data_IF_544744663574
#
_entry.id   IF_544744663574
#
_cell.length_a   1.000
_cell.length_b   1.000
_cell.length_c   1.000
_cell.angle_alpha   90.00
_cell.angle_beta   90.00
_cell.angle_gamma   90.00
#
_symmetry.space_group_name_H-M   'P 1'
#
loop_
_entity.id
_entity.type
_entity.pdbx_description
1 polymer ?
#
# COMPACT_ATOMS: atom_id res chain seq x y z
N UNK A 1 6.96 3.95 19.63
CA UNK A 1 5.87 2.36 19.23
C UNK A 1 5.05 3.12 18.60
N UNK A 2 4.52 2.11 17.51
CA UNK A 2 3.73 2.42 16.88
C UNK A 2 2.05 2.23 17.37
N UNK A 3 1.21 2.87 16.91
CA UNK A 3 -0.20 3.15 17.81
C UNK A 3 -0.54 1.97 16.89
N UNK A 4 -0.94 1.02 17.97
CA UNK A 4 -1.99 -0.68 17.23
C UNK A 4 -3.13 -0.71 17.94
N UNK A 5 -4.54 -0.61 17.96
CA UNK A 5 -5.12 -0.49 18.31
C UNK A 5 -6.79 -1.63 18.00
N UNK A 6 -7.08 -2.31 18.87
CA UNK A 6 -8.57 -3.26 18.16
C UNK A 6 -9.82 -2.60 18.74
N UNK A 7 -10.35 -2.51 17.46
CA UNK A 7 -11.51 -1.78 16.82
C UNK A 7 -12.94 -3.29 16.76
N UNK A 8 -13.61 -2.92 17.11
CA UNK A 8 -14.88 -3.99 16.99
C UNK A 8 -14.56 -5.74 17.42
N UNK A 9 -13.71 -5.67 18.20
CA UNK A 9 -13.30 -7.21 18.40
C UNK A 9 -12.07 -7.13 17.84
N UNK A 10 -11.39 -6.77 16.73
CA UNK A 10 -10.62 -6.88 15.41
C UNK A 10 -9.14 -6.56 16.50
N UNK A 11 -8.26 -7.23 16.36
CA UNK A 11 -7.06 -6.66 16.76
C UNK A 11 -5.97 -7.01 15.57
N UNK A 12 -5.22 -5.69 15.05
CA UNK A 12 -4.10 -5.96 13.78
C UNK A 12 -3.13 -7.18 14.52
N UNK A 13 -3.08 -8.14 13.05
CA UNK A 13 -2.05 -8.98 13.15
C UNK A 13 -1.23 -8.81 12.26
N UNK A 14 -0.11 -8.56 12.56
CA UNK A 14 1.21 -8.46 11.62
C UNK A 14 2.27 -9.30 11.73
N UNK A 15 2.46 -9.83 10.49
CA UNK A 15 3.47 -10.93 10.24
C UNK A 15 5.27 -10.04 11.12
N UNK A 16 5.95 -11.09 10.66
CA UNK A 16 7.34 -11.10 11.71
C UNK A 16 8.40 -10.12 10.17
N UNK A 17 9.07 -9.77 10.97
CA UNK A 17 10.20 -8.77 10.39
C UNK A 17 10.04 -7.69 10.34
N UNK A 18 8.53 -7.21 10.53
CA UNK A 18 8.14 -5.92 10.06
C UNK A 18 8.55 -4.45 10.49
N UNK A 19 9.00 -3.24 10.36
CA UNK A 19 9.34 -2.57 10.50
C UNK A 19 7.44 -1.57 10.54
N UNK A 20 8.03 -1.50 11.81
CA UNK A 20 6.59 0.07 12.18
C UNK A 20 6.62 0.84 12.83
N UNK A 21 7.47 2.05 12.30
CA UNK A 21 7.43 3.61 12.46
C UNK A 21 6.97 3.85 14.13
N UNK A 22 7.38 4.51 14.66
CA UNK A 22 7.06 5.41 16.16
C UNK A 22 5.38 5.64 16.27
N UNK A 23 4.86 6.45 14.96
CA UNK A 23 3.80 7.23 14.86
C UNK A 23 3.35 6.52 13.90
N UNK A 24 3.09 5.40 13.12
CA UNK A 24 2.27 4.66 12.37
C UNK A 24 1.46 4.04 13.14
N UNK A 25 0.36 4.16 12.58
CA UNK A 25 -1.29 3.67 13.44
C UNK A 25 -1.61 2.93 12.49
N UNK A 26 -2.27 1.52 13.29
CA UNK A 26 -2.59 0.40 12.29
C UNK A 26 -3.73 0.03 13.54
N UNK A 27 -4.93 -0.16 12.87
CA UNK A 27 -6.55 -0.24 13.12
C UNK A 27 -7.62 -1.37 13.60
N UNK A 28 -8.04 -2.04 13.67
CA UNK A 28 -9.08 -2.80 13.95
C UNK A 28 -8.75 -4.32 12.61
N UNK A 29 -9.62 -4.89 11.74
CA UNK A 29 -9.18 -5.95 11.35
C UNK A 29 -8.55 -5.30 9.80
N UNK A 30 -6.68 -5.96 10.32
CA UNK A 30 -6.10 -5.29 9.64
C UNK A 30 -4.98 -6.54 9.59
N UNK A 31 -4.75 -7.41 8.60
CA UNK A 31 -3.87 -8.51 8.66
C UNK A 31 -2.65 -7.67 7.42
N UNK A 32 -1.40 -7.74 8.18
CA UNK A 32 -0.31 -7.32 7.51
C UNK A 32 0.69 -8.73 7.33
N UNK A 33 1.60 -9.20 6.14
CA UNK A 33 2.28 -9.78 5.70
C UNK A 33 3.96 -10.15 6.78
N UNK A 34 4.81 -10.21 5.77
CA UNK A 34 5.94 -10.61 6.72
C UNK A 34 6.68 -9.40 5.40
N UNK A 35 7.95 -9.39 6.86
CA UNK A 35 9.08 -8.01 5.55
C UNK A 35 8.06 -7.26 5.47
N UNK A 36 7.33 -6.29 6.20
CA UNK A 36 6.46 -5.12 5.64
C UNK A 36 7.22 -3.72 6.17
N UNK A 37 7.30 -2.88 5.92
CA UNK A 37 7.71 -1.52 6.64
C UNK A 37 6.51 -0.54 5.92
N UNK A 38 5.98 -0.25 7.39
CA UNK A 38 5.09 0.55 8.02
C UNK A 38 5.36 2.42 8.38
N UNK A 39 5.47 3.29 7.74
CA UNK A 39 6.38 4.47 7.80
C UNK A 39 5.70 5.49 8.93
N UNK A 40 6.83 6.15 8.96
CA UNK A 40 6.03 7.84 9.81
C UNK A 40 4.77 8.06 9.56
N UNK A 41 3.84 8.54 10.34
CA UNK A 41 2.33 8.67 10.12
C UNK A 41 1.38 8.18 9.16
N UNK A 42 2.03 7.46 8.73
CA UNK A 42 1.24 5.73 7.42
C UNK A 42 0.24 6.01 8.84
N UNK A 43 -1.29 5.32 7.88
CA UNK A 43 -2.58 5.21 8.76
C UNK A 43 -3.10 3.41 8.02
N UNK A 44 -3.03 3.06 8.69
CA UNK A 44 -3.43 1.78 8.07
C UNK A 44 -4.99 0.97 8.83
N UNK A 45 -6.35 1.69 8.62
CA UNK A 45 -7.06 1.89 9.41
C UNK A 45 -8.51 1.00 9.01
N UNK A 46 -8.78 -0.61 9.56
CA UNK A 46 -9.50 -1.57 9.47
C UNK A 46 -11.18 -1.26 10.56
N UNK A 47 -11.35 -0.32 10.42
CA UNK A 47 -11.96 -0.14 11.84
C UNK A 47 -13.62 -0.59 10.97
N UNK A 48 -13.84 -0.28 9.64
CA UNK A 48 -15.28 -0.37 8.91
C UNK A 48 -15.20 -1.68 8.26
N UNK A 49 -14.23 -2.04 7.78
CA UNK A 49 -13.95 -3.14 6.94
C UNK A 49 -12.38 -3.96 6.99
N UNK A 50 -12.62 -4.85 6.43
CA UNK A 50 -11.22 -5.79 6.19
C UNK A 50 -10.17 -4.76 5.41
N UNK A 51 -8.76 -4.84 6.10
CA UNK A 51 -7.39 -4.61 5.22
C UNK A 51 -6.81 -5.79 5.11
N UNK A 52 -6.11 -6.13 4.18
CA UNK A 52 -5.45 -7.56 3.45
C UNK A 52 -4.18 -6.89 3.02
N UNK A 53 -2.98 -7.24 3.92
CA UNK A 53 -1.46 -6.57 2.76
C UNK A 53 -0.33 -7.65 2.92
N UNK A 54 -0.06 -8.06 1.57
CA UNK A 54 0.96 -9.52 1.63
C UNK A 54 2.10 -9.21 2.37
N UNK A 55 3.23 -9.79 1.44
CA UNK A 55 4.16 -9.80 2.00
C UNK A 55 5.30 -8.55 1.48
N UNK A 56 6.61 -8.16 1.89
CA UNK A 56 7.39 -7.13 1.40
C UNK A 56 7.40 -6.32 0.90
N UNK A 57 5.36 -5.44 1.45
CA UNK A 57 4.89 -4.30 1.14
C UNK A 57 5.47 -2.93 2.14
N UNK A 58 5.73 -1.99 1.23
CA UNK A 58 6.25 -0.73 2.22
C UNK A 58 4.84 0.40 1.41
N UNK A 59 4.63 0.85 2.75
CA UNK A 59 3.84 1.81 3.14
C UNK A 59 4.37 3.23 3.56
N UNK A 60 4.29 3.89 2.78
CA UNK A 60 5.46 5.25 3.46
C UNK A 60 4.73 5.86 3.90
N UNK A 61 5.67 7.12 4.59
CA UNK A 61 5.29 8.09 5.44
C UNK A 61 3.99 9.29 4.96
N UNK A 62 2.88 8.89 5.93
CA UNK A 62 1.53 9.90 5.78
C UNK A 62 0.58 9.22 4.59
N UNK A 63 0.85 7.92 4.14
CA UNK A 63 -0.25 7.17 3.04
C UNK A 63 -1.35 6.60 4.09
N UNK A 64 -2.58 6.78 3.81
CA UNK A 64 -3.92 6.85 4.08
C UNK A 64 -4.24 5.45 3.52
N UNK A 65 -4.70 3.99 4.04
CA UNK A 65 -5.53 3.09 3.69
C UNK A 65 -6.52 2.90 4.67
N UNK A 66 -7.55 2.94 4.02
CA UNK A 66 -9.38 3.01 4.60
C UNK A 66 -10.08 2.64 3.63
N UNK A 67 -11.61 1.93 4.64
CA UNK A 67 -12.69 1.40 3.82
C UNK A 67 -13.71 2.37 3.70
N UNK A 68 -14.81 1.63 3.15
CA UNK A 68 -16.30 1.91 3.27
C UNK A 68 -16.68 0.56 4.04
N UNK A 69 -18.01 1.16 4.93
CA UNK A 69 -18.39 0.21 5.57
C UNK A 69 -19.14 -0.64 4.99
N UNK A 70 -19.46 -2.19 5.34
CA UNK A 70 -19.97 -2.98 4.43
C UNK A 70 -19.68 -2.72 2.59
N UNK A 71 -18.98 -1.97 2.10
CA UNK A 71 -18.79 -1.94 0.98
C UNK A 71 -17.42 -1.98 -0.25
N UNK A 72 -16.66 -2.21 0.85
CA UNK A 72 -15.49 -2.07 0.10
C UNK A 72 -14.08 -2.29 0.76
N UNK A 73 -13.47 -2.92 0.33
CA UNK A 73 -12.09 -4.04 1.28
C UNK A 73 -10.96 -3.27 0.61
N UNK A 74 -9.50 -3.77 1.17
CA UNK A 74 -8.49 -3.22 0.71
C UNK A 74 -7.53 -5.01 0.97
N UNK A 75 -7.00 -5.14 -0.56
CA UNK A 75 -6.15 -5.81 -0.78
C UNK A 75 -4.87 -5.49 -1.65
N UNK A 76 -4.17 -6.23 -0.99
CA UNK A 76 -2.78 -5.19 -1.48
C UNK A 76 -1.97 -6.76 -1.57
N UNK A 77 -1.52 -7.21 -2.32
CA UNK A 77 -0.42 -8.32 -3.15
C UNK A 77 0.72 -8.18 -2.61
N UNK A 78 1.79 -8.61 -3.01
CA UNK A 78 3.06 -8.78 -2.79
C UNK A 78 4.44 -7.83 -3.35
N UNK A 79 4.92 -7.55 -2.49
CA UNK A 79 6.71 -6.52 -3.03
C UNK A 79 5.47 -5.33 -3.63
N UNK A 80 4.11 -4.63 -3.16
CA UNK A 80 3.77 -3.14 -3.63
C UNK A 80 4.00 -2.31 -2.59
N UNK A 81 4.33 -1.03 -3.34
CA UNK A 81 4.82 0.19 -2.86
C UNK A 81 4.21 1.14 -2.80
N UNK A 82 3.14 1.52 -1.83
CA UNK A 82 2.62 2.47 -1.84
C UNK A 82 3.08 4.18 -0.87
N UNK A 83 3.02 4.89 -2.27
CA UNK A 83 4.06 6.38 -1.98
C UNK A 83 4.00 7.14 -0.76
N UNK A 84 4.86 8.13 -0.36
CA UNK A 84 3.93 9.10 0.54
C UNK A 84 2.78 9.98 0.30
N UNK A 85 2.07 9.91 1.40
CA UNK A 85 0.86 10.48 1.18
C UNK A 85 0.13 10.23 -0.05
N UNK A 86 0.14 8.95 -0.38
CA UNK A 86 -0.65 8.46 -0.95
C UNK A 86 -1.93 7.52 -0.54
N UNK A 87 -3.33 7.60 -1.07
CA UNK A 87 -4.61 7.59 -0.49
C UNK A 87 -5.41 5.84 -0.89
N UNK A 88 -4.90 5.54 -0.39
CA UNK A 88 -5.90 4.13 -0.77
C UNK A 88 -6.89 3.90 0.04
N UNK A 89 -8.51 3.68 -0.79
CA UNK A 89 -9.61 3.71 -0.44
C UNK A 89 -10.27 2.93 -0.79
N UNK A 90 -10.48 1.28 0.19
CA UNK A 90 -11.36 0.67 -0.78
C UNK A 90 -11.02 -0.02 -2.35
N UNK A 91 -9.83 -0.51 -2.26
CA UNK A 91 -9.19 -0.82 -3.58
C UNK A 91 -8.04 -2.26 -3.99
N UNK A 92 -8.00 -2.70 -4.74
CA UNK A 92 -6.98 -3.84 -5.12
C UNK A 92 -5.53 -3.40 -5.57
N UNK A 93 -5.12 -3.74 -5.03
CA UNK A 93 -3.50 -4.11 -5.85
C UNK A 93 -2.85 -4.77 -5.85
N UNK A 94 -2.67 -5.20 -7.08
CA UNK A 94 -1.96 -7.01 -7.54
C UNK A 94 -0.58 -6.73 -7.32
N UNK A 95 -0.01 -7.61 -7.18
CA UNK A 95 1.57 -8.27 -6.67
C UNK A 95 2.39 -6.97 -7.70
N UNK A 96 3.67 -6.24 -7.09
CA UNK A 96 4.16 -5.93 -7.75
C UNK A 96 3.67 -4.42 -8.26
N UNK A 97 2.45 -3.84 -7.53
CA UNK A 97 1.67 -2.53 -8.23
C UNK A 97 2.88 -1.16 -7.27
N UNK A 98 3.44 -0.07 -8.27
CA UNK A 98 3.40 0.71 -7.41
C UNK A 98 2.51 2.03 -7.42
N UNK A 99 2.57 2.53 -6.32
CA UNK A 99 1.35 3.81 -6.25
C UNK A 99 2.24 4.95 -5.94
N UNK A 100 2.49 5.92 -6.78
CA UNK A 100 3.14 7.09 -6.94
C UNK A 100 2.98 7.93 -5.44
N UNK A 101 3.79 9.27 -5.21
CA UNK A 101 3.81 9.69 -4.02
C UNK A 101 2.48 10.90 -4.50
N UNK A 102 1.64 10.84 -3.34
CA UNK A 102 0.53 11.61 -3.80
C UNK A 102 -0.86 11.01 -4.08
N UNK A 103 -0.55 10.17 -5.01
CA UNK A 103 -1.90 9.26 -5.40
C UNK A 103 -3.12 9.35 -4.83
N UNK A 104 -4.44 9.36 -5.59
CA UNK A 104 -5.33 8.61 -4.68
C UNK A 104 -6.35 7.74 -5.41
N UNK A 105 -5.96 6.39 -4.74
CA UNK A 105 -6.95 5.03 -5.74
C UNK A 105 -8.04 5.13 -5.04
N UNK A 106 -9.53 5.12 -5.32
CA UNK A 106 -10.66 4.87 -4.94
C UNK A 106 -11.37 3.56 -5.14
N UNK A 107 -12.48 3.71 -4.44
CA UNK A 107 -13.44 2.32 -4.31
C UNK A 107 -13.13 1.49 -5.28
N UNK A 108 -13.11 -0.12 -5.25
CA UNK A 108 -13.92 -1.09 -6.08
C UNK A 108 -12.64 -0.70 -7.56
N UNK A 109 -11.39 0.11 -7.12
CA UNK A 109 -10.86 -0.02 -8.10
C UNK A 109 -9.22 -0.94 -8.18
N UNK A 110 -9.16 -1.20 -9.26
CA UNK A 110 -8.29 -3.06 -9.24
C UNK A 110 -6.89 -2.59 -10.36
N UNK A 111 -5.73 -2.23 -9.41
CA UNK A 111 -4.31 -1.61 -9.92
C UNK A 111 -3.92 -3.18 -10.49
N UNK A 112 -3.63 -3.18 -11.87
CA UNK A 112 -3.57 -4.89 -11.81
C UNK A 112 -1.44 -4.94 -11.44
N UNK A 113 -1.37 -5.96 -11.40
CA UNK A 113 0.26 -6.83 -11.38
C UNK A 113 1.24 -5.49 -12.08
N UNK A 114 2.33 -5.40 -11.31
CA UNK A 114 3.41 -4.47 -11.91
C UNK A 114 3.06 -2.98 -12.64
N UNK A 115 1.66 -2.79 -12.42
CA UNK A 115 1.36 -1.20 -12.93
C UNK A 115 1.89 -0.15 -12.10
N UNK A 116 2.16 0.93 -12.43
CA UNK A 116 2.40 2.07 -12.16
C UNK A 116 1.04 3.18 -11.92
N UNK A 117 0.79 3.58 -10.83
CA UNK A 117 -0.09 4.84 -11.15
C UNK A 117 1.23 6.11 -10.55
N UNK A 118 1.08 6.63 -11.48
CA UNK A 118 2.13 8.03 -11.54
C UNK A 118 1.63 9.24 -9.79
N UNK A 119 2.87 10.11 -9.65
CA UNK A 119 2.49 11.00 -8.19
C UNK A 119 1.18 12.00 -8.68
N UNK A 120 0.89 12.39 -7.61
CA UNK A 120 -0.51 12.76 -7.95
C UNK A 120 -1.31 12.49 -8.71
N UNK A 121 -1.39 11.33 -9.84
CA UNK A 121 -2.59 10.70 -10.17
C UNK A 121 -4.40 10.14 -9.52
N UNK A 122 -4.93 10.81 -9.80
CA UNK A 122 -6.43 10.24 -9.44
C UNK A 122 -7.25 8.48 -10.29
N UNK A 123 -7.02 7.87 -9.62
CA UNK A 123 -7.79 6.43 -10.23
C UNK A 123 -9.23 6.53 -9.61
N UNK A 124 -9.97 6.29 -10.45
CA UNK A 124 -11.39 7.08 -9.88
C UNK A 124 -12.04 5.38 -9.70
N UNK A 125 -13.21 5.72 -8.59
CA UNK A 125 -13.70 4.21 -8.40
C UNK A 125 -14.09 3.15 -9.57
N UNK A 126 -14.18 2.18 -9.12
CA UNK A 126 -14.40 0.95 -10.14
C UNK A 126 -13.35 1.01 -11.48
N UNK A 127 -12.37 1.65 -11.51
CA UNK A 127 -11.12 1.96 -12.24
C UNK A 127 -10.23 0.61 -12.64
N UNK A 128 -10.46 -0.19 -13.51
CA UNK A 128 -9.80 -1.66 -13.79
C UNK A 128 -8.50 -0.96 -14.77
N UNK A 129 -6.87 -0.90 -13.99
CA UNK A 129 -6.03 -0.88 -14.58
C UNK A 129 -5.12 -2.04 -14.80
N UNK A 130 -5.10 -2.17 -16.41
CA UNK A 130 -4.24 -3.38 -16.68
C UNK A 130 -2.80 -3.65 -16.41
N UNK A 131 -2.34 -4.80 -16.20
CA UNK A 131 -1.17 -5.19 -15.47
C UNK A 131 -0.05 -4.40 -16.72
N UNK A 132 0.69 -4.27 -16.07
CA UNK A 132 2.25 -3.60 -16.50
C UNK A 132 1.89 -2.53 -17.60
N UNK A 133 1.22 -1.30 -17.03
CA UNK A 133 0.67 -0.32 -17.37
C UNK A 133 1.14 0.89 -16.29
N UNK A 134 1.37 1.71 -17.08
CA UNK A 134 1.83 3.29 -16.26
C UNK A 134 0.45 4.20 -16.50
N UNK A 135 -0.36 4.85 -15.47
CA UNK A 135 -1.49 5.90 -15.50
C UNK A 135 -1.08 7.26 -14.35
N UNK A 136 -1.65 8.08 -15.47
CA UNK A 136 -0.99 9.41 -14.68
C UNK A 136 -2.32 10.34 -15.05
N UNK A 137 -2.22 11.56 -14.24
CA UNK A 137 -3.13 12.90 -14.47
C UNK A 137 -4.30 12.58 -13.12
N UNK A 138 -5.66 13.37 -13.49
CA UNK A 138 -6.74 13.72 -12.83
C UNK A 138 -7.61 14.15 -13.80
N UNK A 139 -8.50 12.86 -14.15
CA UNK A 139 -8.75 11.68 -14.24
C UNK A 139 -7.35 10.49 -14.39
N UNK A 140 -6.96 9.44 -13.54
CA UNK A 140 -5.72 9.03 -14.58
C UNK A 140 -6.04 8.04 -15.69
N UNK A 141 -4.92 8.16 -16.62
CA UNK A 141 -5.41 7.43 -17.99
C UNK A 141 -4.13 7.04 -17.83
N UNK A 142 -4.20 5.62 -18.45
CA UNK A 142 -2.72 5.19 -19.04
C UNK A 142 -2.36 5.83 -20.39
N UNK A 143 -0.55 6.20 -20.29
CA UNK A 143 0.40 6.92 -21.02
C UNK A 143 1.23 5.57 -21.10
N UNK A 144 1.55 4.62 -21.21
CA UNK A 144 2.51 3.85 -21.29
C UNK A 144 2.22 2.23 -20.64
N UNK A 145 3.15 1.45 -21.64
CA UNK A 145 2.93 -0.04 -21.21
C UNK A 145 4.37 0.00 -20.16
N UNK A 146 4.94 -0.81 -19.28
CA UNK A 146 5.73 -1.23 -19.03
C UNK A 146 6.24 -2.88 -19.49
N UNK A 147 7.47 -3.12 -19.44
CA UNK A 147 7.24 -4.74 -19.42
C UNK A 147 7.24 -5.68 -18.41
N UNK A 148 6.80 -6.91 -18.43
CA UNK A 148 7.16 -7.15 -16.94
C UNK A 148 8.46 -7.45 -16.26
N UNK A 149 8.94 -7.62 -17.00
CA UNK A 149 10.86 -7.41 -16.29
C UNK A 149 10.84 -6.36 -15.64
N UNK A 150 10.80 -4.96 -16.60
CA UNK A 150 10.85 -4.03 -16.05
C UNK A 150 10.28 -3.38 -14.67
N UNK A 151 8.90 -3.63 -14.71
CA UNK A 151 7.94 -3.56 -13.51
C UNK A 151 8.10 -4.48 -12.20
N UNK A 152 8.91 -5.38 -12.55
CA UNK A 152 8.97 -6.46 -11.65
C UNK A 152 10.53 -5.97 -11.00
N UNK A 153 11.32 -5.78 -11.58
CA UNK A 153 12.80 -5.14 -11.34
C UNK A 153 12.94 -3.49 -10.50
N UNK A 154 12.06 -2.69 -10.78
CA UNK A 154 11.65 -1.46 -10.46
C UNK A 154 11.05 -1.87 -8.49
N UNK A 155 9.98 -2.78 -8.65
CA UNK A 155 9.05 -2.47 -7.81
C UNK A 155 9.73 -3.83 -6.52
N UNK A 156 10.84 -4.62 -6.84
CA UNK A 156 11.82 -5.43 -5.65
C UNK A 156 12.28 -4.67 -5.50
N UNK A 157 13.22 -3.74 -6.19
CA UNK A 157 14.16 -2.71 -6.15
C UNK A 157 13.71 -1.66 -4.85
N UNK A 158 12.41 -1.05 -5.24
CA UNK A 158 11.85 -0.21 -3.92
C UNK A 158 11.88 -0.91 -2.68
N UNK A 159 10.98 -2.13 -2.42
CA UNK A 159 11.05 -3.05 -1.76
C UNK A 159 12.38 -3.32 -0.97
N UNK A 160 13.82 -3.98 -1.56
CA UNK A 160 14.75 -4.28 -0.86
C UNK A 160 14.88 -2.65 -0.40
N UNK A 161 15.38 -1.70 -1.05
CA UNK A 161 15.45 -0.38 -0.29
C UNK A 161 14.97 -0.09 1.01
N UNK A 162 13.50 0.04 0.57
CA UNK A 162 12.80 0.03 2.45
C UNK A 162 13.40 -0.81 2.96
N UNK A 163 12.98 -2.06 2.75
CA UNK A 163 14.25 -2.98 3.89
C UNK A 163 14.94 -2.37 4.79
N UNK A 164 15.93 -2.33 3.66
CA UNK A 164 17.31 -1.71 4.26
C UNK A 164 17.13 -0.62 5.35
N UNK A 165 16.67 1.00 4.54
CA UNK A 165 16.35 1.51 5.31
C UNK A 165 15.66 1.19 6.76
N UNK A 166 14.53 0.59 6.61
CA UNK A 166 14.15 -0.27 7.57
C UNK A 166 15.08 -0.47 8.65
N UNK A 167 16.36 -1.36 8.30
CA UNK A 167 17.10 -1.72 9.00
C UNK A 167 18.25 -0.84 10.07
N UNK A 168 18.62 0.17 9.64
CA UNK A 168 18.60 1.46 9.94
C UNK A 168 18.29 1.99 11.81
N UNK A 169 16.83 1.45 11.65
CA UNK A 169 16.35 1.87 12.63
C UNK A 169 16.18 0.95 13.61
N UNK A 170 16.45 -0.39 13.49
CA UNK A 170 16.73 -1.11 14.22
C UNK A 170 17.84 -1.57 14.83
N UNK A 171 19.13 -0.97 14.30
CA UNK A 171 20.14 -0.62 14.79
C UNK A 171 20.45 -0.10 16.43
N UNK A 172 20.06 1.18 15.93
CA UNK A 172 19.96 2.45 17.15
C UNK A 172 18.81 2.13 18.43
N UNK A 173 18.17 0.88 18.40
CA UNK A 173 17.41 0.65 19.99
C UNK A 173 18.24 -0.59 20.41
#
# INVERSE_FOLDING_TARGET
>A
MALIKSVRGFTPQIGENCFLADNATIIGDTVIGEDCSIWFSAVVRGDVNSIRIGNHVNIQDGAVLHTLYEKSQIHIGDYVSVGHNANIHGATLKDYALIGIGSTVLDGAIVGEGSIIAANALVLSNTIVPPYTIWAGIPAKQVKEVSPEQAKEINQKIAHNYSIYASWYKEEE
#
